data_IF_540706156712
#
_entry.id   IF_540706156712
#
_cell.length_a   1.000
_cell.length_b   1.000
_cell.length_c   1.000
_cell.angle_alpha   90.00
_cell.angle_beta   90.00
_cell.angle_gamma   90.00
#
_symmetry.space_group_name_H-M   'P 1'
#
loop_
_entity.id
_entity.type
_entity.pdbx_description
1 polymer ?
#
# COMPACT_ATOMS: atom_id res chain seq x y z
N UNK A 1 -21.26 3.63 -0.36
CA UNK A 1 -19.82 4.22 -0.48
C UNK A 1 -18.96 3.73 -1.14
N UNK A 2 -18.33 4.30 -2.11
CA UNK A 2 -16.53 3.61 -2.46
C UNK A 2 -15.70 3.84 -1.90
N UNK A 3 -15.41 2.78 -1.18
CA UNK A 3 -14.01 2.98 0.39
C UNK A 3 -12.82 3.27 -1.10
N UNK A 4 -12.51 4.20 -1.05
CA UNK A 4 -10.78 4.71 -1.45
C UNK A 4 -9.72 4.11 -1.14
N UNK A 5 -9.29 3.69 -2.02
CA UNK A 5 -8.04 2.69 -1.47
C UNK A 5 -7.15 3.35 -0.56
N UNK A 6 -6.66 2.32 0.31
CA UNK A 6 -5.70 2.92 1.11
C UNK A 6 -6.37 3.35 2.52
N UNK A 7 -7.77 4.05 2.56
CA UNK A 7 -8.47 4.19 3.52
C UNK A 7 -8.22 3.74 4.98
N UNK A 8 -8.17 3.03 5.36
CA UNK A 8 -7.79 1.64 6.33
C UNK A 8 -6.45 2.31 6.85
N UNK A 9 -5.26 2.39 5.96
CA UNK A 9 -4.09 2.02 6.05
C UNK A 9 -4.00 3.83 6.32
N UNK A 10 -4.65 4.77 5.44
CA UNK A 10 -4.52 6.03 6.14
C UNK A 10 -4.63 6.26 7.85
N UNK A 11 -5.96 6.14 7.83
CA UNK A 11 -6.50 6.56 8.65
C UNK A 11 -6.21 5.24 10.44
N UNK A 12 -5.03 4.25 9.91
CA UNK A 12 -3.99 3.76 10.92
C UNK A 12 -2.84 4.88 10.85
N UNK A 13 -2.83 5.52 10.38
CA UNK A 13 -1.08 6.01 10.28
C UNK A 13 -1.64 7.35 11.05
N UNK A 14 -3.03 7.77 10.94
CA UNK A 14 -3.46 9.18 11.01
C UNK A 14 -4.08 9.01 12.59
N UNK A 15 -4.31 7.98 13.15
CA UNK A 15 -4.39 7.64 14.79
C UNK A 15 -2.75 7.18 15.15
N UNK A 16 -1.92 6.81 14.43
CA UNK A 16 -0.72 6.92 14.74
C UNK A 16 0.18 7.87 15.39
N UNK A 17 1.39 7.32 16.15
CA UNK A 17 2.24 8.73 16.57
C UNK A 17 3.04 8.85 15.22
N UNK A 18 2.90 8.59 13.50
CA UNK A 18 3.60 9.21 12.52
C UNK A 18 2.44 9.68 11.76
N UNK A 19 3.84 10.51 11.41
CA UNK A 19 3.48 11.25 9.95
C UNK A 19 2.99 10.31 8.66
N UNK A 20 2.17 10.58 7.40
CA UNK A 20 2.53 10.57 6.27
C UNK A 20 4.24 10.83 6.01
N UNK A 21 4.97 12.17 6.27
CA UNK A 21 6.14 12.07 5.84
C UNK A 21 6.88 11.28 6.87
N UNK A 22 6.69 10.93 8.19
CA UNK A 22 7.54 9.96 8.63
C UNK A 22 7.84 8.83 8.05
N UNK A 23 6.49 8.19 7.90
CA UNK A 23 6.29 6.74 7.25
C UNK A 23 6.94 7.05 6.25
N UNK A 24 7.44 7.89 4.76
CA UNK A 24 7.62 7.90 4.06
C UNK A 24 9.14 8.11 4.24
N UNK A 25 9.62 8.84 4.92
CA UNK A 25 10.93 8.97 5.15
C UNK A 25 11.65 7.71 5.80
N UNK A 26 11.00 6.62 6.66
CA UNK A 26 11.30 5.88 7.18
C UNK A 26 11.39 4.49 6.18
N UNK A 27 10.30 4.66 4.83
CA UNK A 27 10.96 3.62 3.83
C UNK A 27 11.72 4.14 2.39
N UNK A 28 12.63 5.00 3.04
CA UNK A 28 13.32 5.72 2.15
C UNK A 28 12.27 6.17 0.26
N UNK A 29 11.30 6.60 0.82
CA UNK A 29 10.58 7.45 -0.29
C UNK A 29 10.39 8.60 0.16
N UNK A 30 10.00 9.58 -1.25
CA UNK A 30 9.82 10.79 -1.12
C UNK A 30 8.33 11.49 -0.49
N UNK A 31 8.39 11.89 0.69
CA UNK A 31 6.91 12.34 0.91
C UNK A 31 5.83 12.93 0.15
N UNK A 32 6.21 13.54 -0.80
CA UNK A 32 5.50 14.08 -2.09
C UNK A 32 4.85 12.21 -2.51
N UNK A 33 5.41 11.85 -3.11
CA UNK A 33 5.14 10.65 -3.73
C UNK A 33 4.42 9.35 -2.54
N UNK A 34 4.71 9.73 -1.66
CA UNK A 34 3.81 8.49 -0.65
C UNK A 34 2.46 9.33 -0.61
N UNK A 35 2.62 10.66 -0.45
CA UNK A 35 0.60 11.06 -0.27
C UNK A 35 0.29 11.10 -1.81
N UNK A 36 1.06 10.95 -2.28
CA UNK A 36 0.37 11.22 -3.68
C UNK A 36 -0.19 9.48 -3.69
N UNK A 37 0.03 8.49 -3.58
CA UNK A 37 -0.08 7.19 -3.71
C UNK A 37 -1.14 6.55 -2.68
N UNK A 38 -1.29 7.27 -1.06
CA UNK A 38 -1.99 7.07 -0.38
C UNK A 38 -3.31 8.10 -0.63
N UNK A 39 -3.07 8.79 -0.83
CA UNK A 39 -4.58 9.74 -1.19
C UNK A 39 -5.01 10.21 -3.04
N UNK A 40 -4.25 9.74 -3.65
CA UNK A 40 -4.48 10.09 -5.00
C UNK A 40 -4.76 8.78 -5.70
N UNK A 41 -5.58 8.49 -6.46
CA UNK A 41 -5.88 6.82 -6.76
C UNK A 41 -5.19 6.81 -8.61
N UNK A 42 -3.58 7.49 -8.88
CA UNK A 42 -2.69 8.01 -9.47
C UNK A 42 -1.94 6.34 -9.60
N UNK A 43 -1.24 6.30 -9.16
CA UNK A 43 -0.63 5.32 -8.41
C UNK A 43 -0.73 4.02 -7.03
N UNK A 44 -0.45 3.09 -7.31
CA UNK A 44 -0.11 1.80 -6.39
C UNK A 44 1.36 1.42 -5.52
N UNK A 45 1.36 1.21 -3.91
CA UNK A 45 2.24 0.50 -3.25
C UNK A 45 2.91 -0.39 -4.49
N UNK A 46 3.87 -0.68 -4.34
CA UNK A 46 5.02 -1.62 -5.50
C UNK A 46 4.96 -2.84 -3.49
N UNK A 47 5.03 -4.19 -4.10
CA UNK A 47 5.41 -4.60 -3.06
C UNK A 47 6.55 -4.82 -1.96
N UNK A 48 7.53 -3.82 -2.37
CA UNK A 48 8.78 -3.27 -1.73
C UNK A 48 8.03 -2.81 -1.07
N UNK A 49 7.34 -1.46 -1.54
CA UNK A 49 6.94 -0.36 -0.62
C UNK A 49 6.07 -0.74 0.23
N UNK A 50 5.16 -1.81 0.24
CA UNK A 50 4.45 -2.28 1.09
C UNK A 50 4.68 -3.15 1.61
N UNK A 51 5.97 -4.11 1.76
CA UNK A 51 6.78 -4.61 2.63
C UNK A 51 7.56 -3.76 3.63
N UNK A 52 8.12 -2.48 3.09
CA UNK A 52 8.68 -1.58 3.70
C UNK A 52 7.71 -0.54 5.34
N UNK A 53 6.36 -0.32 4.65
CA UNK A 53 5.29 0.50 5.42
C UNK A 53 5.06 -0.94 6.46
N UNK A 54 4.72 -1.99 5.98
CA UNK A 54 4.27 -3.01 6.92
C UNK A 54 5.53 -3.15 8.03
N UNK A 55 6.92 -3.03 7.97
CA UNK A 55 7.62 -3.84 8.80
C UNK A 55 7.67 -2.04 9.53
N UNK A 56 7.53 -0.91 9.29
CA UNK A 56 7.75 -0.07 9.83
C UNK A 56 6.77 0.11 10.94
N UNK A 57 5.28 -0.08 9.82
CA UNK A 57 4.16 0.11 11.33
C UNK A 57 3.88 -0.99 11.85
N UNK A 58 4.71 -2.11 11.82
CA UNK A 58 4.11 -3.34 12.23
C UNK A 58 2.69 -3.96 12.17
N UNK A 59 2.46 -3.58 10.91
CA UNK A 59 1.62 -3.99 10.31
C UNK A 59 1.25 -5.30 9.64
N UNK A 60 -0.19 -5.89 9.58
CA UNK A 60 0.04 -7.01 8.80
C UNK A 60 -0.33 -6.77 7.03
N UNK A 61 0.40 -7.48 6.04
CA UNK A 61 -0.04 -6.68 4.53
C UNK A 61 -1.49 -7.60 4.00
N UNK A 62 -1.79 -8.69 4.67
CA UNK A 62 -3.02 -8.91 4.36
C UNK A 62 -4.28 -7.58 4.25
N UNK A 63 -4.43 -7.28 5.61
CA UNK A 63 -5.14 -6.40 6.38
C UNK A 63 -5.42 -4.72 5.30
N UNK A 64 -4.09 -4.61 4.34
CA UNK A 64 -3.98 -3.32 4.31
C UNK A 64 -3.99 -3.14 2.48
N UNK A 65 -2.88 -4.06 2.34
CA UNK A 65 -2.78 -4.13 0.70
C UNK A 65 -3.36 -5.20 -0.08
N UNK A 66 -3.92 -6.36 0.44
CA UNK A 66 -4.45 -7.35 -0.01
C UNK A 66 -5.72 -6.95 -0.69
N UNK A 67 -6.09 -6.53 -1.83
CA UNK A 67 -7.55 -6.49 -1.99
C UNK A 67 -8.37 -8.22 -2.40
N UNK A 68 -9.18 -8.54 -1.54
CA UNK A 68 -9.62 -9.79 -1.81
C UNK A 68 -10.56 -9.85 -2.78
N UNK A 69 -11.32 -8.73 -3.69
CA UNK A 69 -11.98 -8.27 -4.91
C UNK A 69 -11.04 -8.04 -6.09
N UNK A 70 -10.02 -8.81 -6.20
CA UNK A 70 -8.98 -9.26 -7.63
C UNK A 70 -9.40 -10.16 -7.78
N UNK A 71 -9.50 -10.07 -9.52
CA UNK A 71 -9.68 -10.95 -10.39
C UNK A 71 -8.42 -12.13 -10.14
N UNK A 72 -9.29 -13.52 -10.09
CA UNK A 72 -7.96 -14.70 -9.97
C UNK A 72 -7.56 -15.05 -11.15
N UNK A 73 -7.89 -14.26 -12.09
CA UNK A 73 -7.55 -14.46 -13.64
C UNK A 73 -6.04 -15.39 -13.56
N UNK A 74 -5.65 -16.61 -13.69
CA UNK A 74 -4.61 -17.23 -13.53
C UNK A 74 -3.64 -17.05 -14.60
N UNK A 75 -2.61 -16.74 -14.69
CA UNK A 75 -1.74 -16.33 -15.86
C UNK A 75 -1.64 -18.03 -16.50
N UNK A 76 -1.99 -18.09 -17.14
CA UNK A 76 -1.71 -19.14 -18.45
C UNK A 76 -0.03 -19.36 -18.51
N UNK A 77 0.73 -20.17 -17.86
CA UNK A 77 2.18 -20.34 -18.17
C UNK A 77 2.03 -21.13 -19.75
N UNK A 78 2.52 -19.72 -20.81
CA UNK A 78 2.44 -20.81 -22.00
C UNK A 78 3.87 -21.73 -21.89
N UNK A 79 3.34 -22.97 -21.96
CA UNK A 79 4.63 -23.63 -21.97
C UNK A 79 4.85 -23.80 -23.45
N UNK A 80 6.22 -23.47 -23.71
CA UNK A 80 6.77 -23.18 -24.70
C UNK A 80 7.48 -24.48 -24.76
N UNK A 81 6.69 -25.50 -25.77
CA UNK A 81 7.57 -26.64 -26.05
C UNK A 81 8.29 -26.58 -27.29
#
# INVERSE_FOLDING_TARGET
MNKKRYQDLRNFIDASQYSHKDVANMIGMHPARFSQKINKNKSNFTIDEASAICEVLNISMDEYFFNQNVSKMRRKTVQTT
#
